data_IF_726579043816
#
_entry.id   IF_726579043816
#
_cell.length_a   1.000
_cell.length_b   1.000
_cell.length_c   1.000
_cell.angle_alpha   90.00
_cell.angle_beta   90.00
_cell.angle_gamma   90.00
#
_symmetry.space_group_name_H-M   'P 1'
#
loop_
_entity.id
_entity.type
_entity.pdbx_description
1 polymer ?
#
# COMPACT_ATOMS: atom_id res chain seq x y z
N UNK A 1 16.94 27.90 7.41
CA UNK A 1 16.70 26.57 7.25
C UNK A 1 14.92 26.44 7.60
N UNK A 2 13.92 26.33 6.73
CA UNK A 2 12.92 25.92 7.17
C UNK A 2 12.76 24.27 8.06
N UNK A 3 12.82 24.54 8.94
CA UNK A 3 12.77 23.23 10.10
C UNK A 3 11.40 22.49 9.71
N UNK A 4 11.14 21.29 9.03
CA UNK A 4 10.22 20.52 8.33
C UNK A 4 9.94 19.81 9.53
N UNK A 5 8.61 21.15 10.27
CA UNK A 5 8.11 20.69 11.38
C UNK A 5 6.83 19.11 10.89
N UNK A 6 6.90 18.15 11.44
CA UNK A 6 6.04 16.76 11.22
C UNK A 6 4.98 17.43 11.38
N UNK A 7 4.11 18.05 9.95
CA UNK A 7 2.56 18.41 9.94
C UNK A 7 1.97 16.94 9.77
N UNK A 8 1.12 16.77 10.55
CA UNK A 8 -0.11 15.56 11.19
C UNK A 8 -1.29 16.12 10.23
N UNK A 9 -1.79 15.11 9.16
CA UNK A 9 -3.14 15.25 8.96
C UNK A 9 -4.15 15.60 9.72
N UNK A 10 -4.56 16.86 9.55
CA UNK A 10 -6.00 16.81 10.64
C UNK A 10 -6.99 16.45 9.53
N UNK A 11 -7.96 15.57 9.70
CA UNK A 11 -8.78 15.13 8.75
C UNK A 11 -10.12 16.71 9.34
N UNK A 12 -11.12 16.42 8.52
CA UNK A 12 -12.04 16.82 8.38
C UNK A 12 -13.26 16.43 9.54
N UNK A 13 -14.18 17.42 10.07
CA UNK A 13 -15.52 16.18 10.57
C UNK A 13 -16.06 15.58 9.45
N UNK A 14 -16.12 16.00 8.46
CA UNK A 14 -16.61 14.99 7.15
C UNK A 14 -16.04 14.01 6.85
N UNK A 15 -14.76 13.72 6.94
CA UNK A 15 -13.90 12.79 6.95
C UNK A 15 -14.02 11.73 7.61
N UNK A 16 -14.05 12.33 9.24
CA UNK A 16 -14.04 11.35 10.56
C UNK A 16 -15.41 10.93 10.46
N UNK A 17 -16.44 11.29 9.93
CA UNK A 17 -17.67 10.47 9.89
C UNK A 17 -18.03 9.40 8.98
N UNK A 18 -17.44 9.98 8.22
CA UNK A 18 -17.25 8.96 6.44
C UNK A 18 -16.06 7.31 7.29
N UNK A 19 -15.44 7.69 7.81
CA UNK A 19 -14.61 6.44 8.63
C UNK A 19 -15.47 6.37 9.33
N UNK A 20 -16.36 6.78 10.42
CA UNK A 20 -16.85 5.77 11.48
C UNK A 20 -18.23 5.25 10.35
N UNK A 21 -18.40 5.51 9.11
CA UNK A 21 -19.36 4.71 8.55
C UNK A 21 -18.76 3.70 8.23
N UNK A 22 -17.36 3.44 7.26
CA UNK A 22 -16.82 2.60 6.71
C UNK A 22 -16.22 1.77 7.85
N UNK A 23 -16.13 2.16 8.77
CA UNK A 23 -15.33 0.91 9.99
C UNK A 23 -16.47 0.02 10.22
N UNK A 24 -17.88 1.01 10.07
CA UNK A 24 -19.34 -0.03 10.83
C UNK A 24 -19.89 -0.70 9.35
N UNK A 25 -19.51 -0.61 8.17
CA UNK A 25 -19.84 -1.35 7.22
C UNK A 25 -18.66 -2.70 7.13
N UNK A 26 -17.39 -2.57 7.95
CA UNK A 26 -16.31 -3.58 7.58
C UNK A 26 -17.06 -4.33 8.29
N UNK A 27 -17.61 -4.25 9.80
CA UNK A 27 -17.87 -4.54 10.76
C UNK A 27 -18.83 -6.01 10.22
N UNK A 28 -20.07 -4.93 9.66
CA UNK A 28 -21.29 -5.82 9.54
C UNK A 28 -20.49 -6.71 8.11
N UNK A 29 -19.49 -6.87 7.18
CA UNK A 29 -19.07 -7.55 6.03
C UNK A 29 -18.24 -9.07 6.52
N UNK A 30 -18.64 -9.87 7.03
CA UNK A 30 -17.81 -11.04 7.52
C UNK A 30 -16.68 -11.51 6.60
N UNK A 31 -17.02 -10.84 5.15
CA UNK A 31 -15.30 -10.95 4.43
C UNK A 31 -14.16 -9.90 4.37
N UNK A 32 -14.64 -8.90 5.16
CA UNK A 32 -13.88 -7.94 5.91
C UNK A 32 -13.42 -8.06 7.01
N UNK A 33 -11.89 -7.96 7.73
CA UNK A 33 -11.58 -7.91 8.83
C UNK A 33 -12.09 -6.66 9.26
N UNK A 34 -12.10 -6.38 10.79
CA UNK A 34 -11.78 -5.17 11.32
C UNK A 34 -11.30 -3.87 10.85
N UNK A 35 -11.45 -2.60 10.14
CA UNK A 35 -10.26 -1.92 10.48
C UNK A 35 -10.57 -0.47 11.18
N UNK A 36 -9.35 0.07 11.66
CA UNK A 36 -9.31 1.16 13.05
C UNK A 36 -9.20 2.46 11.97
N UNK A 37 -9.83 3.74 12.26
CA UNK A 37 -9.63 5.03 12.42
C UNK A 37 -9.17 5.56 11.23
N UNK A 38 -7.40 5.43 11.43
CA UNK A 38 -6.38 5.66 10.77
C UNK A 38 -6.34 5.20 9.46
N UNK A 39 -6.64 3.62 9.02
CA UNK A 39 -6.71 3.14 7.95
C UNK A 39 -7.94 3.94 7.16
N UNK A 40 -8.92 3.70 7.57
CA UNK A 40 -10.53 4.01 7.43
C UNK A 40 -9.94 5.86 6.51
N UNK A 41 -9.74 6.75 7.89
CA UNK A 41 -9.15 7.79 7.45
C UNK A 41 -8.63 7.87 5.69
N UNK A 42 -7.28 7.07 5.76
CA UNK A 42 -6.60 6.78 4.59
C UNK A 42 -7.38 6.66 3.53
N UNK A 43 -7.95 5.92 3.17
CA UNK A 43 -8.67 5.09 2.72
C UNK A 43 -9.67 6.46 1.81
N UNK A 44 -10.69 6.82 2.66
CA UNK A 44 -11.18 8.22 2.20
C UNK A 44 -10.67 9.25 1.56
N UNK A 45 -9.21 9.68 2.33
CA UNK A 45 -8.32 11.08 1.81
C UNK A 45 -8.08 10.09 0.38
N UNK A 46 -7.52 8.92 0.50
CA UNK A 46 -7.02 8.13 -0.97
C UNK A 46 -8.20 8.40 -2.18
N UNK A 47 -9.48 7.85 -1.70
CA UNK A 47 -10.43 8.14 -2.76
C UNK A 47 -11.12 9.08 -2.60
N UNK A 48 -11.12 10.31 -2.42
CA UNK A 48 -11.30 11.71 -2.30
C UNK A 48 -10.43 12.54 -2.99
N UNK A 49 -8.73 12.42 -2.65
CA UNK A 49 -7.35 13.63 -3.42
C UNK A 49 -7.11 12.49 -4.48
N UNK A 50 -7.53 11.34 -4.76
CA UNK A 50 -6.33 10.25 -5.65
C UNK A 50 -5.29 10.24 -5.37
N UNK A 51 -4.78 10.12 -3.94
CA UNK A 51 -3.95 9.64 -3.62
C UNK A 51 -3.89 8.17 -3.27
N UNK A 52 -2.15 7.36 -3.14
CA UNK A 52 -1.65 6.40 -3.31
C UNK A 52 -1.82 5.95 -1.79
N UNK A 53 -2.61 4.95 -1.59
CA UNK A 53 -2.47 4.86 0.25
C UNK A 53 -1.11 3.71 0.14
N UNK A 54 -0.57 3.99 1.00
CA UNK A 54 0.52 2.78 1.56
C UNK A 54 0.26 2.39 2.46
N UNK A 55 0.04 0.76 2.65
CA UNK A 55 -0.51 0.21 3.95
C UNK A 55 -0.41 -1.59 3.81
N UNK A 56 0.52 -2.05 4.67
CA UNK A 56 0.50 -3.59 4.86
C UNK A 56 -0.90 -4.02 5.61
N UNK A 57 -1.99 -3.21 6.03
CA UNK A 57 -3.17 -3.65 6.89
C UNK A 57 -4.17 -4.27 5.30
N UNK A 58 -4.73 -5.39 6.28
CA UNK A 58 -4.90 -6.32 5.43
C UNK A 58 -6.87 -5.78 5.12
N UNK A 59 -7.52 -4.92 6.22
CA UNK A 59 -9.20 -4.89 5.95
C UNK A 59 -8.63 -3.82 4.76
N UNK A 60 -7.79 -2.95 5.02
CA UNK A 60 -7.46 -1.74 3.97
C UNK A 60 -7.06 -1.81 2.47
N UNK A 61 -6.50 -3.04 2.21
CA UNK A 61 -6.26 -4.10 0.80
C UNK A 61 -7.61 -4.59 0.28
N UNK A 62 -8.25 -5.02 1.41
CA UNK A 62 -9.91 -5.63 0.86
C UNK A 62 -10.51 -4.31 0.29
N UNK A 63 -10.85 -3.72 0.42
CA UNK A 63 -12.14 -2.83 0.78
C UNK A 63 -11.82 -2.32 -0.75
N UNK A 64 -11.00 -1.60 -1.36
CA UNK A 64 -11.43 -0.96 -2.72
C UNK A 64 -11.74 -2.20 -3.60
N UNK A 65 -11.81 -4.08 -3.20
CA UNK A 65 -11.78 -4.86 -4.10
C UNK A 65 -13.50 -5.60 -3.87
N UNK A 66 -13.82 -5.14 -2.35
CA UNK A 66 -15.20 -5.54 -1.64
C UNK A 66 -16.52 -4.04 -1.71
N UNK A 67 -16.14 -3.06 -1.65
CA UNK A 67 -16.68 -2.16 -1.75
C UNK A 67 -16.94 -1.07 -2.40
N UNK A 68 -17.96 -1.19 -3.44
CA UNK A 68 -18.00 -0.57 -4.85
C UNK A 68 -17.58 0.85 -4.84
N UNK A 69 -18.08 2.01 -3.71
CA UNK A 69 -17.68 3.08 -3.25
C UNK A 69 -15.64 3.57 -3.12
N UNK A 70 -15.23 1.88 -3.24
CA UNK A 70 -13.81 2.27 -2.82
C UNK A 70 -12.96 1.88 -4.03
N UNK A 71 -13.89 1.58 -5.13
CA UNK A 71 -13.06 0.53 -6.45
C UNK A 71 -11.80 1.19 -7.13
N UNK A 72 -11.91 2.68 -7.02
CA UNK A 72 -10.87 3.27 -7.67
C UNK A 72 -9.77 3.45 -6.91
N UNK A 73 -9.76 3.10 -5.53
CA UNK A 73 -8.47 3.65 -4.15
C UNK A 73 -7.51 2.25 -4.76
N UNK A 74 -6.47 2.99 -5.28
CA UNK A 74 -4.57 2.39 -5.08
C UNK A 74 -4.33 2.43 -3.76
N UNK A 75 -4.44 0.67 -3.75
CA UNK A 75 -3.54 1.00 -2.02
C UNK A 75 -1.90 0.12 -2.92
N UNK A 76 -0.62 0.30 -1.90
CA UNK A 76 0.37 -0.03 -1.93
C UNK A 76 0.50 -0.62 -0.87
N UNK A 77 0.94 -2.04 -0.98
CA UNK A 77 1.94 -2.50 0.23
C UNK A 77 3.78 -2.19 -0.23
N UNK A 78 4.53 -2.29 0.97
CA UNK A 78 5.86 -2.29 0.49
C UNK A 78 6.56 -3.19 -0.56
N UNK A 79 6.06 -4.38 -1.06
CA UNK A 79 6.25 -4.81 -2.12
C UNK A 79 6.21 -4.18 -3.21
N UNK A 80 4.91 -3.12 -3.36
CA UNK A 80 4.40 -2.74 -4.75
C UNK A 80 5.26 -1.83 -4.92
N UNK A 81 5.93 -0.81 -3.68
CA UNK A 81 6.25 0.61 -3.58
C UNK A 81 7.78 0.16 -3.98
N UNK A 82 8.67 -0.86 -3.69
CA UNK A 82 9.61 -1.01 -4.30
C UNK A 82 9.84 -1.34 -5.90
N UNK A 83 8.86 -2.58 -5.77
CA UNK A 83 8.24 -2.97 -7.17
C UNK A 83 8.70 -1.40 -8.61
N UNK A 84 7.40 -1.01 -7.88
CA UNK A 84 7.38 0.76 -8.72
C UNK A 84 8.87 1.52 -8.60
N UNK A 85 9.49 1.34 -7.36
CA UNK A 85 10.59 2.31 -7.63
C UNK A 85 11.92 1.54 -8.25
N UNK A 86 11.60 0.44 -8.68
CA UNK A 86 12.35 -0.03 -9.70
C UNK A 86 12.10 -0.06 -11.22
N UNK A 87 10.95 -0.10 -11.52
CA UNK A 87 10.51 0.76 -12.55
C UNK A 87 10.36 1.54 -12.85
N UNK A 88 10.28 2.43 -11.93
CA UNK A 88 11.03 4.00 -12.29
C UNK A 88 12.09 4.42 -12.45
N UNK A 89 13.36 3.41 -12.29
CA UNK A 89 14.77 3.68 -11.79
C UNK A 89 15.27 4.46 -10.83
N UNK A 90 14.46 4.07 -10.05
CA UNK A 90 14.76 5.15 -8.14
C UNK A 90 15.37 4.18 -7.75
N UNK A 91 15.37 2.46 -7.75
CA UNK A 91 16.65 1.39 -7.44
C UNK A 91 17.43 0.98 -8.50
N UNK A 92 18.61 0.86 -7.91
CA UNK A 92 19.11 -0.22 -9.32
C UNK A 92 19.22 -1.59 -8.72
N UNK A 93 19.07 -2.57 -9.99
CA UNK A 93 18.64 -3.93 -9.12
C UNK A 93 19.94 -4.81 -10.15
N UNK A 94 20.68 -5.40 -9.12
CA UNK A 94 21.45 -6.63 -9.53
C UNK A 94 20.86 -7.93 -10.38
N UNK A 95 20.72 -7.54 -11.97
CA UNK A 95 20.00 -8.52 -12.60
C UNK A 95 20.60 -10.13 -12.76
N UNK A 96 21.59 -10.06 -11.97
CA UNK A 96 22.34 -11.61 -11.41
C UNK A 96 21.11 -12.30 -10.31
N UNK A 97 20.85 -10.74 -9.27
CA UNK A 97 19.95 -11.34 -8.23
C UNK A 97 19.06 -10.51 -8.05
N UNK A 98 17.74 -10.91 -9.08
CA UNK A 98 16.43 -9.84 -9.01
C UNK A 98 16.13 -9.83 -7.72
N UNK A 99 16.24 -10.97 -6.38
CA UNK A 99 15.53 -11.19 -5.09
C UNK A 99 16.16 -9.79 -4.68
N UNK A 100 17.71 -9.40 -4.77
CA UNK A 100 18.36 -8.61 -3.65
C UNK A 100 17.27 -7.28 -3.33
N UNK A 101 16.84 -6.51 -3.86
CA UNK A 101 16.26 -5.57 -2.97
C UNK A 101 14.83 -6.14 -2.64
N UNK A 102 13.90 -6.97 -2.37
CA UNK A 102 12.94 -7.42 -1.74
C UNK A 102 13.95 -8.07 -0.60
N UNK A 103 15.28 -9.23 -0.50
CA UNK A 103 15.55 -9.73 0.71
C UNK A 103 16.64 -8.58 1.72
N UNK A 104 16.80 -7.99 0.88
CA UNK A 104 17.42 -6.55 1.64
C UNK A 104 16.55 -5.86 2.54
N UNK A 105 15.00 -5.72 1.96
CA UNK A 105 13.98 -4.85 2.55
C UNK A 105 13.44 -5.89 3.55
N UNK A 106 13.17 -7.07 3.19
CA UNK A 106 13.05 -8.07 4.15
C UNK A 106 13.94 -8.38 5.55
N UNK A 107 15.11 -8.54 5.60
CA UNK A 107 16.06 -8.13 6.51
C UNK A 107 16.31 -7.38 7.31
N UNK A 108 16.05 -6.13 6.72
CA UNK A 108 16.44 -4.86 7.59
C UNK A 108 15.11 -4.50 8.51
N UNK A 109 13.77 -4.74 8.19
CA UNK A 109 12.38 -4.77 8.53
C UNK A 109 11.83 -5.46 9.50
N UNK A 110 12.64 -7.01 9.29
CA UNK A 110 12.20 -8.50 9.31
C UNK A 110 10.44 -8.38 9.06
N UNK A 111 10.40 -8.12 7.97
CA UNK A 111 8.91 -8.11 7.16
C UNK A 111 9.07 -9.90 6.15
N UNK A 112 8.24 -10.23 6.16
CA UNK A 112 7.97 -11.13 5.51
C UNK A 112 7.08 -11.16 4.25
N UNK A 113 7.14 -10.98 2.99
CA UNK A 113 6.80 -11.36 2.03
C UNK A 113 6.00 -12.09 1.44
N UNK A 114 4.43 -12.39 1.43
CA UNK A 114 4.24 -13.45 0.88
C UNK A 114 4.48 -13.86 -0.38
N UNK A 115 4.66 -15.23 -0.27
CA UNK A 115 5.34 -16.09 -1.60
C UNK A 115 5.44 -15.84 -2.73
N UNK A 116 3.89 -16.04 -2.95
CA UNK A 116 3.52 -15.88 -4.12
C UNK A 116 3.25 -14.70 -5.07
N UNK A 117 3.38 -13.44 -4.25
CA UNK A 117 3.68 -12.06 -4.76
C UNK A 117 4.98 -11.39 -4.64
N UNK A 118 6.21 -12.06 -3.79
CA UNK A 118 7.24 -12.10 -4.51
C UNK A 118 7.80 -12.92 -5.73
N UNK A 119 7.17 -13.55 -5.40
CA UNK A 119 7.26 -14.01 -7.19
C UNK A 119 7.21 -13.55 -8.15
N UNK A 120 5.90 -12.51 -8.31
CA UNK A 120 5.58 -11.61 -9.02
C UNK A 120 5.87 -11.00 -9.18
N UNK A 121 6.82 -10.27 -8.81
CA UNK A 121 7.33 -8.89 -7.96
C UNK A 121 8.68 -9.19 -9.27
N UNK A 122 9.40 -10.35 -8.45
CA UNK A 122 10.73 -11.49 -8.94
C UNK A 122 10.46 -11.04 -10.56
N UNK A 123 9.35 -11.83 -11.00
CA UNK A 123 9.08 -12.24 -12.45
C UNK A 123 9.33 -10.49 -13.30
N UNK A 124 8.17 -9.62 -12.61
CA UNK A 124 8.32 -8.41 -13.32
C UNK A 124 9.83 -7.91 -13.56
N UNK A 125 10.50 -7.94 -11.83
CA UNK A 125 12.23 -7.33 -12.27
C UNK A 125 12.48 -7.60 -13.53
N UNK A 126 12.35 -9.62 -13.10
CA UNK A 126 13.50 -10.42 -14.23
C UNK A 126 13.00 -9.77 -15.94
N UNK A 127 12.04 -9.53 -16.34
CA UNK A 127 11.33 -8.98 -17.58
C UNK A 127 12.26 -7.69 -17.97
N UNK A 128 12.54 -6.51 -16.70
CA UNK A 128 12.75 -5.43 -17.20
C UNK A 128 14.24 -5.82 -17.13
N UNK A 129 15.07 -6.59 -16.89
CA UNK A 129 16.41 -6.66 -17.10
C UNK A 129 16.70 -7.32 -18.72
N UNK A 130 15.95 -8.11 -19.00
CA UNK A 130 15.99 -8.41 -20.69
C UNK A 130 15.81 -7.60 -21.99
N UNK A 131 14.93 -6.14 -21.08
CA UNK A 131 14.97 -5.41 -22.05
C UNK A 131 15.57 -3.96 -21.78
N UNK A 132 16.70 -4.34 -20.64
CA UNK A 132 18.04 -3.03 -20.99
C UNK A 132 19.19 -3.64 -21.62
#
# INVERSE_FOLDING_TARGET
>A
MRSDRLALYTPSRDEIEEARELIEESRLNPRIPSIDLPEALCLIIGRRRGYIVLTENRAALLIPKLIARYRNVVVWRALEILLNAIKEGLIEVNCENPYSVFDEYSRDTLHIFPSRALERAVSEVRSLCVKK
#
